data_IF_904444689123
#
_entry.id   IF_904444689123
#
_cell.length_a   1.000
_cell.length_b   1.000
_cell.length_c   1.000
_cell.angle_alpha   90.00
_cell.angle_beta   90.00
_cell.angle_gamma   90.00
#
_symmetry.space_group_name_H-M   'P 1'
#
loop_
_entity.id
_entity.type
_entity.pdbx_description
1 polymer ?
#
# COMPACT_ATOMS: atom_id res chain seq x y z
N UNK A 1 -9.81 -12.98 -29.25
CA UNK A 1 -9.00 -12.62 -27.59
C UNK A 1 -8.78 -11.42 -27.85
N UNK A 2 -9.68 -10.51 -27.07
CA UNK A 2 -9.66 -8.98 -26.95
C UNK A 2 -8.16 -8.48 -27.03
N UNK A 3 -7.13 -7.83 -27.40
CA UNK A 3 -6.17 -7.23 -27.27
C UNK A 3 -6.16 -6.16 -26.11
N UNK A 4 -5.42 -5.58 -25.41
CA UNK A 4 -5.30 -4.58 -24.21
C UNK A 4 -5.85 -3.62 -24.64
N UNK A 5 -5.19 -3.38 -26.00
CA UNK A 5 -5.90 -1.68 -26.67
C UNK A 5 -7.58 -1.89 -26.93
N UNK A 6 -8.46 -2.81 -26.92
CA UNK A 6 -9.54 -2.97 -27.22
C UNK A 6 -10.33 -3.21 -25.12
N UNK A 7 -9.37 -3.66 -24.66
CA UNK A 7 -10.55 -3.80 -23.26
C UNK A 7 -9.45 -2.73 -22.44
N UNK A 8 -8.64 -1.58 -22.30
CA UNK A 8 -8.01 -0.72 -21.81
C UNK A 8 -8.26 0.51 -21.83
N UNK A 9 -8.43 1.50 -21.16
CA UNK A 9 -8.11 2.63 -21.39
C UNK A 9 -7.18 3.38 -20.66
N UNK A 10 -5.94 3.95 -21.27
CA UNK A 10 -5.04 4.46 -20.31
C UNK A 10 -5.99 5.64 -19.83
N UNK A 11 -5.18 6.10 -18.95
CA UNK A 11 -5.75 6.97 -18.32
C UNK A 11 -5.25 8.60 -18.67
N UNK A 12 -6.22 9.51 -18.64
CA UNK A 12 -5.84 10.75 -19.71
C UNK A 12 -4.38 11.73 -19.18
N UNK A 13 -4.08 11.34 -18.12
CA UNK A 13 -2.45 11.96 -17.82
C UNK A 13 -1.36 11.38 -18.75
N UNK A 14 -1.77 9.53 -18.88
CA UNK A 14 -1.03 8.84 -19.66
C UNK A 14 -0.80 9.43 -21.47
N UNK A 15 -2.02 9.38 -21.52
CA UNK A 15 -2.59 9.79 -23.14
C UNK A 15 -1.87 11.11 -23.12
N UNK A 16 -1.93 12.10 -22.34
CA UNK A 16 -1.53 13.49 -22.60
C UNK A 16 0.16 13.84 -22.44
N UNK A 17 1.06 12.46 -22.25
CA UNK A 17 2.03 13.02 -21.99
C UNK A 17 2.61 13.48 -20.58
N UNK A 18 2.04 13.44 -19.50
CA UNK A 18 2.39 14.08 -18.20
C UNK A 18 2.99 13.30 -17.17
N UNK A 19 2.58 12.11 -17.41
CA UNK A 19 3.25 11.22 -16.19
C UNK A 19 5.05 11.78 -16.50
N UNK A 20 5.65 11.65 -15.29
CA UNK A 20 6.98 11.91 -15.08
C UNK A 20 7.12 10.59 -14.54
N UNK A 21 8.73 10.18 -14.93
CA UNK A 21 9.58 9.37 -14.73
C UNK A 21 9.55 8.83 -12.61
N UNK A 22 9.94 10.03 -11.82
CA UNK A 22 9.93 10.23 -10.73
C UNK A 22 8.39 9.40 -10.06
N UNK A 23 7.43 9.48 -10.42
CA UNK A 23 6.17 9.14 -9.87
C UNK A 23 6.30 7.30 -9.75
N UNK A 24 7.36 6.67 -10.34
CA UNK A 24 7.33 5.35 -10.24
C UNK A 24 8.24 4.90 -9.27
N UNK A 25 9.03 5.58 -8.64
CA UNK A 25 9.88 5.32 -7.60
C UNK A 25 9.02 5.56 -6.45
N UNK A 26 8.34 4.48 -5.85
CA UNK A 26 7.87 4.41 -4.40
C UNK A 26 9.05 4.73 -3.34
N UNK A 27 8.96 5.31 -2.48
CA UNK A 27 9.57 5.67 -1.18
C UNK A 27 8.72 6.06 -0.04
N UNK A 28 8.93 5.07 0.68
CA UNK A 28 8.21 5.07 2.34
C UNK A 28 9.06 6.06 3.44
N UNK A 29 10.26 6.28 3.04
CA UNK A 29 10.66 7.54 3.23
C UNK A 29 9.55 8.98 3.20
N UNK A 30 9.57 9.32 2.07
CA UNK A 30 9.11 10.92 1.60
C UNK A 30 7.56 10.58 1.67
N UNK A 31 7.09 9.44 1.96
CA UNK A 31 5.25 8.76 2.38
C UNK A 31 5.91 9.48 3.95
N UNK A 32 6.48 8.52 4.54
CA UNK A 32 6.62 9.18 5.92
C UNK A 32 6.68 10.62 6.38
N UNK A 33 7.33 11.39 5.69
CA UNK A 33 7.85 13.08 5.78
C UNK A 33 7.03 13.99 4.81
N UNK A 34 5.64 13.34 4.47
CA UNK A 34 5.14 14.21 3.45
C UNK A 34 5.26 14.85 1.96
N UNK A 35 6.40 13.94 2.20
CA UNK A 35 7.11 14.86 0.58
C UNK A 35 7.11 14.20 -0.56
N UNK A 36 5.95 12.64 -0.54
CA UNK A 36 6.13 11.40 -1.27
C UNK A 36 4.66 12.70 -2.22
N UNK A 37 4.74 12.11 -3.66
CA UNK A 37 3.74 12.41 -4.38
C UNK A 37 2.44 12.44 -3.65
N UNK A 38 1.18 12.56 -4.34
CA UNK A 38 0.09 11.99 -3.95
C UNK A 38 -0.56 10.56 -4.25
N UNK A 39 -0.23 10.17 -5.42
CA UNK A 39 -0.71 9.20 -5.68
C UNK A 39 -0.09 7.86 -4.23
N UNK A 40 1.42 8.22 -4.08
CA UNK A 40 1.78 7.51 -3.09
C UNK A 40 1.66 8.19 -1.60
N UNK A 41 1.67 9.29 -1.00
CA UNK A 41 1.36 9.97 0.39
C UNK A 41 -0.46 9.96 0.17
N UNK A 42 -1.17 10.55 -0.44
CA UNK A 42 -2.64 10.10 -0.18
C UNK A 42 -3.42 8.61 -0.33
N UNK A 43 -4.18 8.04 0.78
CA UNK A 43 -3.82 6.53 1.41
C UNK A 43 -5.81 6.84 0.09
N UNK A 44 -6.22 7.69 -0.23
CA UNK A 44 -7.50 7.22 -0.95
C UNK A 44 -6.79 7.02 -2.33
N UNK A 45 -5.84 7.78 -3.15
CA UNK A 45 -5.49 7.96 -4.14
C UNK A 45 -4.57 6.33 -4.29
N UNK A 46 -3.60 6.44 -3.18
CA UNK A 46 -3.35 5.07 -3.55
C UNK A 46 -3.74 3.96 -3.67
N UNK A 47 -4.69 3.18 -2.36
CA UNK A 47 -5.92 2.28 -2.39
C UNK A 47 -6.86 2.09 -3.87
N UNK A 48 -7.11 3.49 -4.33
CA UNK A 48 -7.88 3.45 -5.72
C UNK A 48 -6.49 3.21 -6.68
N UNK A 49 -4.96 3.36 -7.05
CA UNK A 49 -4.54 2.82 -7.47
C UNK A 49 -3.80 1.88 -7.21
N UNK A 50 -4.06 0.96 -6.42
CA UNK A 50 -3.57 -0.31 -5.92
C UNK A 50 -4.38 -1.61 -6.20
N UNK A 51 -3.89 -2.70 -7.11
CA UNK A 51 -4.55 -3.52 -7.57
C UNK A 51 -4.00 -4.41 -6.25
N UNK A 52 -5.14 -5.17 -6.03
CA UNK A 52 -5.35 -6.29 -4.56
C UNK A 52 -4.86 -7.35 -4.53
N UNK A 53 -3.88 -7.53 -4.59
CA UNK A 53 -3.13 -8.99 -4.71
C UNK A 53 -3.58 -9.75 -3.32
N UNK A 54 -3.91 -11.04 -3.55
CA UNK A 54 -3.34 -11.91 -2.09
C UNK A 54 -2.22 -11.73 -1.41
N UNK A 55 -0.95 -11.76 -2.13
CA UNK A 55 -0.01 -11.24 -1.64
C UNK A 55 -0.18 -10.14 -0.65
N UNK A 56 -0.66 -8.97 -1.10
CA UNK A 56 -0.82 -7.97 -0.06
C UNK A 56 -1.98 -8.04 1.02
N UNK A 57 -3.12 -9.07 0.68
CA UNK A 57 -3.56 -8.94 1.36
C UNK A 57 -3.42 -10.27 2.70
N UNK A 58 -2.48 -10.83 2.23
CA UNK A 58 -2.03 -11.79 3.37
C UNK A 58 -0.78 -11.57 4.50
N UNK A 59 -0.16 -10.51 3.53
CA UNK A 59 0.87 -9.47 4.38
C UNK A 59 -0.34 -8.25 5.18
N UNK A 60 -1.16 -8.15 4.73
CA UNK A 60 -1.73 -7.22 5.53
C UNK A 60 -2.28 -7.35 6.68
N UNK A 61 -2.86 -8.73 6.75
CA UNK A 61 -3.85 -9.81 7.66
C UNK A 61 -2.34 -9.76 8.32
N UNK A 62 -1.64 -10.24 8.17
CA UNK A 62 -0.56 -11.00 9.19
C UNK A 62 0.05 -9.41 10.05
N UNK A 63 0.78 -8.45 9.22
CA UNK A 63 1.23 -7.70 10.33
C UNK A 63 0.10 -7.14 10.84
N UNK A 64 -1.45 -7.02 10.06
CA UNK A 64 -1.90 -5.90 11.50
C UNK A 64 -2.54 -6.57 12.44
N UNK A 65 -3.08 -7.80 12.01
CA UNK A 65 -3.40 -9.33 13.13
C UNK A 65 -1.96 -8.76 14.46
N UNK A 66 -0.79 -9.12 13.90
CA UNK A 66 -0.01 -8.90 15.25
C UNK A 66 -0.39 -7.56 16.05
N UNK A 67 -0.29 -6.25 15.33
CA UNK A 67 -0.34 -5.10 15.78
C UNK A 67 -1.28 -4.84 16.30
N UNK A 68 -2.51 -5.09 15.61
CA UNK A 68 -4.21 -5.17 16.90
C UNK A 68 -4.26 -5.72 18.06
N UNK A 69 -3.46 -7.08 17.66
CA UNK A 69 -3.28 -8.10 18.89
C UNK A 69 -4.57 -9.28 18.74
N UNK A 70 -5.03 -8.74 17.72
CA UNK A 70 -6.20 -10.06 17.62
C UNK A 70 -5.99 -11.29 16.96
N UNK A 71 -4.91 -11.10 16.37
CA UNK A 71 -3.87 -12.34 15.93
C UNK A 71 -2.56 -11.95 16.64
N UNK A 72 -2.01 -12.54 17.98
CA UNK A 72 -1.06 -11.92 18.24
C UNK A 72 0.24 -13.36 18.28
N UNK A 73 0.09 -14.26 18.05
CA UNK A 73 0.35 -15.34 17.55
C UNK A 73 1.47 -15.34 15.88
N UNK A 74 0.66 -14.09 15.29
CA UNK A 74 1.36 -14.08 14.10
C UNK A 74 2.78 -13.76 13.63
N UNK A 75 3.33 -13.80 13.24
CA UNK A 75 4.93 -13.35 13.02
C UNK A 75 5.83 -12.01 13.57
N UNK A 76 6.31 -11.45 14.35
CA UNK A 76 6.61 -10.73 14.88
C UNK A 76 7.64 -10.15 13.15
N UNK A 77 8.48 -10.76 12.81
CA UNK A 77 8.79 -10.49 11.90
C UNK A 77 8.52 -10.77 10.05
N UNK A 78 8.40 -10.01 9.42
CA UNK A 78 7.63 -10.75 8.37
C UNK A 78 8.95 -10.75 7.26
N UNK A 79 9.53 -10.87 6.61
CA UNK A 79 10.35 -11.25 5.36
C UNK A 79 9.70 -10.90 3.88
N UNK A 80 9.71 -10.28 3.12
CA UNK A 80 9.65 -9.96 1.97
C UNK A 80 9.97 -10.45 0.78
N UNK A 81 9.40 -11.77 0.63
CA UNK A 81 10.87 -12.33 -0.89
C UNK A 81 9.31 -12.03 -1.97
N UNK A 82 10.67 -11.21 -2.16
CA UNK A 82 10.02 -10.66 -4.15
C UNK A 82 10.81 -10.30 -4.39
N UNK A 83 11.20 -10.90 -6.21
CA UNK A 83 11.93 -10.21 -7.19
C UNK A 83 12.05 -8.80 -7.37
N UNK A 84 12.95 -8.25 -8.00
CA UNK A 84 12.64 -6.72 -8.37
C UNK A 84 11.91 -6.36 -9.32
N UNK A 85 10.76 -4.94 -8.79
CA UNK A 85 9.45 -5.17 -8.94
C UNK A 85 8.64 -5.48 -8.37
N UNK A 86 9.04 -6.48 -7.22
CA UNK A 86 7.82 -6.85 -6.86
C UNK A 86 7.07 -6.55 -5.87
N UNK A 87 6.85 -5.05 -5.69
CA UNK A 87 5.96 -4.22 -4.56
C UNK A 87 6.43 -4.04 -3.24
N UNK A 88 7.63 -4.69 -2.70
CA UNK A 88 8.41 -4.14 -1.74
C UNK A 88 8.06 -3.19 -1.00
N UNK A 89 8.32 -2.26 -1.46
CA UNK A 89 7.68 -0.37 -1.01
C UNK A 89 6.20 -0.63 -0.70
N UNK A 90 5.80 -0.80 -1.93
CA UNK A 90 4.24 -0.27 -2.06
C UNK A 90 3.63 -0.86 -1.04
N UNK A 91 4.15 -2.02 -0.71
CA UNK A 91 3.15 -2.94 0.37
C UNK A 91 3.45 -2.54 1.68
N UNK A 92 4.70 -2.09 1.82
CA UNK A 92 5.30 -1.31 3.00
C UNK A 92 4.21 -0.34 3.50
N UNK A 93 4.32 0.81 1.93
CA UNK A 93 3.12 1.88 2.03
C UNK A 93 2.10 1.99 2.54
N UNK A 94 1.47 0.63 2.24
CA UNK A 94 -0.08 0.31 2.59
C UNK A 94 -0.01 -0.04 3.62
N UNK A 95 0.76 -0.90 4.66
CA UNK A 95 1.09 -1.05 5.91
C UNK A 95 0.77 0.02 6.48
N UNK A 96 1.51 1.01 6.23
CA UNK A 96 1.97 2.17 7.06
C UNK A 96 0.76 3.16 6.84
N UNK A 97 -0.49 3.09 5.84
CA UNK A 97 -1.62 4.28 5.36
C UNK A 97 -2.48 3.68 6.28
N UNK A 98 -2.44 2.39 6.52
CA UNK A 98 -4.07 1.40 7.22
C UNK A 98 -3.20 1.52 8.92
N UNK A 99 -1.80 1.15 9.21
CA UNK A 99 -1.48 1.72 10.50
C UNK A 99 -1.64 2.86 11.32
N UNK A 100 -1.77 4.18 10.17
CA UNK A 100 -2.09 5.17 10.31
C UNK A 100 -3.37 5.87 11.29
N UNK A 101 -4.34 5.02 11.16
CA UNK A 101 -6.05 4.65 11.79
C UNK A 101 -6.46 6.31 10.64
N UNK A 102 -5.69 6.27 9.87
CA UNK A 102 -6.33 7.46 9.06
C UNK A 102 -7.15 6.99 7.97
N UNK A 103 -6.83 5.57 7.13
CA UNK A 103 -7.99 5.15 6.42
C UNK A 103 -9.29 4.42 6.71
N UNK A 104 -10.23 4.82 5.73
CA UNK A 104 -11.77 5.07 5.98
C UNK A 104 -12.32 3.07 5.72
N UNK A 105 -12.72 2.73 6.45
CA UNK A 105 -13.04 1.01 6.44
C UNK A 105 -13.69 0.68 5.22
N UNK A 106 -14.49 1.66 4.30
CA UNK A 106 -15.22 1.53 3.36
C UNK A 106 -14.43 1.45 2.02
N UNK A 107 -12.95 1.91 2.21
CA UNK A 107 -11.76 1.83 1.25
C UNK A 107 -11.33 0.66 0.83
N UNK A 108 -11.07 -0.03 1.99
CA UNK A 108 -9.96 -1.09 2.50
C UNK A 108 -10.69 -2.30 2.74
N UNK A 109 -11.91 -3.06 2.85
CA UNK A 109 -12.94 -3.49 3.32
C UNK A 109 -12.71 -4.76 2.70
N UNK A 110 -12.38 -4.74 1.23
CA UNK A 110 -12.19 -6.01 0.31
C UNK A 110 -10.62 -6.67 0.76
N UNK A 111 -9.63 -5.80 1.09
CA UNK A 111 -8.80 -6.16 1.64
C UNK A 111 -8.00 -6.66 3.01
N UNK A 112 -8.74 -6.13 3.81
CA UNK A 112 -8.75 -6.44 5.14
C UNK A 112 -10.03 -6.28 6.04
N UNK A 113 -10.03 -7.35 7.06
CA UNK A 113 -11.34 -7.18 7.71
C UNK A 113 -10.96 -6.04 8.40
N UNK A 114 -12.30 -5.58 9.16
CA UNK A 114 -12.39 -4.36 9.85
C UNK A 114 -11.72 -4.20 11.56
N UNK A 115 -11.81 -5.72 12.11
CA UNK A 115 -11.68 -5.55 13.49
C UNK A 115 -9.32 -5.87 12.90
N UNK A 116 -9.22 -5.65 11.79
CA UNK A 116 -7.73 -5.84 11.98
C UNK A 116 -7.38 -4.31 11.68
N UNK A 117 -8.46 -3.26 11.88
CA UNK A 117 -7.89 -2.22 10.85
C UNK A 117 -7.39 -1.04 12.52
N UNK A 118 -6.42 -0.80 12.88
CA UNK A 118 -6.31 -0.32 14.41
C UNK A 118 -7.09 0.90 14.42
N UNK A 119 -8.25 1.03 15.67
CA UNK A 119 -8.73 2.09 16.26
C UNK A 119 -8.47 3.39 16.30
N UNK A 120 -6.96 3.49 16.71
CA UNK A 120 -6.22 4.84 16.85
C UNK A 120 -4.44 4.63 15.86
N UNK A 121 -4.23 5.98 15.57
CA UNK A 121 -3.07 5.87 14.75
C UNK A 121 -1.72 5.20 15.79
N UNK A 122 -1.01 4.37 14.82
CA UNK A 122 0.12 3.79 15.49
C UNK A 122 1.10 4.59 14.98
N UNK A 123 2.12 4.86 16.11
CA UNK A 123 3.61 5.41 16.03
C UNK A 123 4.00 4.64 15.08
N UNK A 124 4.28 4.92 14.03
CA UNK A 124 5.30 4.40 12.90
C UNK A 124 6.77 4.75 12.74
N UNK A 125 8.05 4.30 12.84
CA UNK A 125 9.11 4.90 12.65
C UNK A 125 9.78 3.91 11.21
N UNK A 126 9.72 4.58 10.26
CA UNK A 126 10.05 3.44 8.85
C UNK A 126 11.93 3.87 9.12
N UNK A 127 12.36 2.47 8.85
CA UNK A 127 14.11 2.79 8.91
C UNK A 127 14.18 2.01 7.32
N UNK A 128 15.23 2.44 6.41
CA UNK A 128 15.44 2.03 5.15
C UNK A 128 17.02 2.24 5.46
N UNK A 129 17.76 1.06 4.71
CA UNK A 129 18.70 0.83 4.33
C UNK A 129 19.35 1.22 3.19
N UNK A 130 20.61 2.34 3.61
CA UNK A 130 21.09 2.51 2.50
C UNK A 130 21.91 1.52 1.98
#
# INVERSE_FOLDING_TARGET
>A
MKTIFETCQPRDEVLRGELKDEIFRASLTDVHNQQAEDVYKDPKTFFDHTHRTDGLKTLLKEALGRLTGVKAANSPVIRLETSFGGGKTHNLIALYHLASGKVSHKMVSDLVPLELIPPKSVRAIPLVGS
#
